data_IF_449185385680
#
_entry.id   IF_449185385680
#
_cell.length_a   1.000
_cell.length_b   1.000
_cell.length_c   1.000
_cell.angle_alpha   90.00
_cell.angle_beta   90.00
_cell.angle_gamma   90.00
#
_symmetry.space_group_name_H-M   'P 1'
#
loop_
_entity.id
_entity.type
_entity.pdbx_description
1 polymer ?
#
# COMPACT_ATOMS: atom_id res chain seq x y z
N UNK A 1 52.86 -32.95 4.11
CA UNK A 1 52.02 -33.72 4.30
C UNK A 1 50.58 -33.41 3.97
N UNK A 2 49.59 -33.99 2.76
CA UNK A 2 49.12 -35.12 2.81
C UNK A 2 47.93 -34.84 4.09
N UNK A 3 46.71 -35.77 3.50
CA UNK A 3 45.68 -35.75 2.48
C UNK A 3 44.34 -36.36 2.47
N UNK A 4 43.60 -35.71 1.54
CA UNK A 4 41.84 -36.32 1.39
C UNK A 4 40.83 -35.94 2.33
N UNK A 5 39.46 -36.37 1.81
CA UNK A 5 39.44 -36.94 0.29
C UNK A 5 37.75 -35.87 0.33
N UNK A 6 37.29 -36.36 -1.05
CA UNK A 6 35.77 -36.33 -1.87
C UNK A 6 34.74 -36.53 -0.76
N UNK A 7 33.48 -36.74 -1.29
CA UNK A 7 33.08 -36.66 -1.75
C UNK A 7 31.01 -36.23 -2.09
N UNK A 8 30.13 -36.09 -2.82
CA UNK A 8 29.00 -35.91 -2.71
C UNK A 8 27.64 -37.26 -2.44
N UNK A 9 26.76 -36.81 -1.65
CA UNK A 9 25.01 -37.55 -1.87
C UNK A 9 24.63 -37.03 -2.87
N UNK A 10 24.19 -37.37 -3.61
CA UNK A 10 23.31 -37.97 -4.39
C UNK A 10 21.91 -38.02 -4.07
N UNK A 11 20.95 -37.49 -4.33
CA UNK A 11 19.43 -37.14 -3.75
C UNK A 11 18.40 -38.24 -4.66
N UNK A 12 18.16 -39.28 -4.74
CA UNK A 12 17.43 -40.18 -6.08
C UNK A 12 16.10 -40.03 -5.71
N UNK A 13 15.27 -40.44 -6.83
CA UNK A 13 13.58 -40.90 -7.08
C UNK A 13 12.79 -40.23 -6.98
N UNK A 14 12.16 -39.03 -7.83
CA UNK A 14 10.68 -39.40 -8.44
C UNK A 14 10.15 -40.40 -8.82
N UNK A 15 8.98 -40.71 -8.33
CA UNK A 15 7.95 -41.64 -9.27
C UNK A 15 6.59 -41.76 -9.12
N UNK A 16 6.07 -41.24 -9.79
CA UNK A 16 4.38 -41.42 -9.86
C UNK A 16 3.39 -41.48 -9.09
N UNK A 17 2.13 -41.75 -8.75
CA UNK A 17 1.05 -41.98 -9.29
C UNK A 17 0.20 -41.18 -9.05
N UNK A 18 -0.82 -41.29 -10.31
CA UNK A 18 -2.43 -40.99 -10.90
C UNK A 18 -3.17 -41.65 -9.85
N UNK A 19 -4.53 -40.84 -9.67
CA UNK A 19 -5.65 -41.47 -8.79
C UNK A 19 -6.90 -39.98 -9.33
N UNK A 20 -7.77 -40.58 -9.92
CA UNK A 20 -8.40 -39.99 -10.36
C UNK A 20 -9.69 -40.57 -9.48
N UNK A 21 -11.13 -39.67 -9.31
CA UNK A 21 -12.25 -39.78 -8.91
C UNK A 21 -12.87 -38.87 -8.51
N UNK A 22 -13.98 -38.49 -9.46
CA UNK A 22 -15.22 -38.32 -9.57
C UNK A 22 -16.25 -37.50 -8.49
N UNK A 23 -16.88 -36.60 -9.67
CA UNK A 23 -17.93 -35.80 -8.84
C UNK A 23 -18.87 -36.56 -8.88
N UNK A 24 -20.41 -36.19 -8.28
CA UNK A 24 -21.90 -36.58 -8.25
C UNK A 24 -22.73 -36.02 -8.75
N UNK A 25 -23.43 -36.55 -9.63
CA UNK A 25 -24.59 -35.93 -10.63
C UNK A 25 -25.63 -35.20 -9.90
N UNK A 26 -26.42 -33.91 -10.34
CA UNK A 26 -27.52 -33.34 -10.22
C UNK A 26 -28.47 -33.63 -10.38
N UNK A 27 -29.05 -33.64 -9.43
CA UNK A 27 -30.89 -33.97 -9.39
C UNK A 27 -31.29 -32.83 -9.88
N UNK A 28 -32.69 -33.15 -10.84
CA UNK A 28 -32.75 -32.29 -11.99
C UNK A 28 -34.41 -31.67 -11.03
N UNK A 29 -34.76 -30.37 -10.92
CA UNK A 29 -35.82 -29.89 -10.21
C UNK A 29 -36.96 -29.84 -10.90
N UNK A 30 -38.10 -30.68 -10.98
CA UNK A 30 -39.41 -30.21 -11.80
C UNK A 30 -40.06 -29.26 -10.94
N UNK A 31 -40.11 -28.36 -12.02
CA UNK A 31 -41.28 -27.49 -12.18
C UNK A 31 -42.79 -27.88 -11.90
N UNK A 32 -43.83 -27.30 -10.76
CA UNK A 32 -45.03 -27.32 -11.42
C UNK A 32 -45.77 -25.85 -12.05
N UNK A 33 -46.21 -26.98 -13.24
CA UNK A 33 -47.79 -25.88 -13.72
C UNK A 33 -48.48 -24.97 -13.45
N UNK A 34 -49.02 -24.15 -12.63
CA UNK A 34 -50.57 -23.53 -12.52
C UNK A 34 -50.48 -22.28 -12.12
N UNK A 35 -51.47 -21.61 -12.24
CA UNK A 35 -52.28 -20.70 -13.53
C UNK A 35 -53.20 -19.61 -13.16
N UNK A 36 -53.33 -18.98 -14.76
CA UNK A 36 -53.34 -17.91 -14.43
C UNK A 36 -54.94 -17.72 -14.56
N UNK A 37 -55.58 -16.58 -13.31
CA UNK A 37 -57.01 -15.85 -13.82
C UNK A 37 -56.25 -14.32 -14.36
N UNK A 38 -56.59 -13.74 -15.08
CA UNK A 38 -57.17 -12.43 -14.86
C UNK A 38 -58.48 -11.96 -14.33
N UNK A 39 -58.32 -10.82 -13.89
CA UNK A 39 -60.02 -10.29 -14.51
C UNK A 39 -59.44 -8.74 -14.42
N UNK A 40 -60.21 -7.82 -15.17
CA UNK A 40 -60.98 -6.98 -15.81
C UNK A 40 -60.12 -5.84 -15.06
N UNK A 41 -60.05 -4.45 -16.50
CA UNK A 41 -60.17 -3.46 -16.16
C UNK A 41 -61.18 -2.49 -16.38
N UNK A 42 -61.38 -1.80 -15.45
CA UNK A 42 -62.41 -0.90 -15.17
C UNK A 42 -62.02 0.67 -15.78
N UNK A 43 -62.17 1.54 -16.52
CA UNK A 43 -63.13 2.05 -16.41
C UNK A 43 -62.14 4.30 -15.80
N UNK A 44 -61.89 4.57 -17.11
CA UNK A 44 -61.19 6.04 -17.29
C UNK A 44 -62.86 7.05 -16.37
N UNK A 45 -62.50 7.62 -15.53
CA UNK A 45 -62.90 8.80 -15.36
C UNK A 45 -62.02 9.89 -14.57
N UNK A 46 -61.77 10.92 -15.59
CA UNK A 46 -61.75 12.11 -15.08
C UNK A 46 -61.90 13.27 -14.65
N UNK A 47 -61.74 13.61 -13.05
CA UNK A 47 -62.57 14.65 -12.62
C UNK A 47 -62.37 16.28 -13.70
N UNK A 48 -63.07 16.91 -13.55
CA UNK A 48 -62.96 18.43 -14.59
C UNK A 48 -61.80 19.36 -13.49
N UNK A 49 -61.24 19.78 -14.43
CA UNK A 49 -60.36 20.56 -13.62
C UNK A 49 -61.19 21.95 -13.17
N UNK A 50 -61.54 22.49 -12.18
CA UNK A 50 -62.08 23.44 -11.32
C UNK A 50 -60.75 24.65 -11.64
N UNK A 51 -60.55 25.42 -11.65
CA UNK A 51 -59.48 26.90 -11.46
C UNK A 51 -59.15 27.32 -10.21
N UNK A 52 -58.20 27.20 -10.21
CA UNK A 52 -57.89 27.64 -8.52
C UNK A 52 -57.13 28.86 -9.05
N UNK A 53 -57.00 30.33 -8.52
CA UNK A 53 -56.72 30.92 -8.99
C UNK A 53 -55.06 31.41 -7.88
N UNK A 54 -54.28 32.11 -8.45
CA UNK A 54 -52.66 31.40 -8.32
C UNK A 54 -52.20 32.50 -7.25
N UNK A 55 -51.40 32.16 -6.01
CA UNK A 55 -50.56 32.65 -5.42
C UNK A 55 -49.78 33.38 -6.03
N UNK A 56 -49.54 34.42 -5.90
CA UNK A 56 -48.28 35.51 -6.23
C UNK A 56 -47.32 35.30 -5.32
N UNK A 57 -46.34 34.33 -6.32
CA UNK A 57 -44.66 34.13 -6.00
C UNK A 57 -43.73 34.91 -5.45
N UNK A 58 -44.20 35.66 -4.05
CA UNK A 58 -42.93 36.02 -3.90
C UNK A 58 -41.62 35.26 -3.80
N UNK A 59 -40.60 35.55 -4.15
CA UNK A 59 -39.12 35.05 -4.71
C UNK A 59 -38.65 34.10 -3.65
N UNK A 60 -38.60 32.90 -3.63
CA UNK A 60 -37.59 31.83 -2.90
C UNK A 60 -36.55 32.33 -3.75
N UNK A 61 -35.62 32.31 -3.06
CA UNK A 61 -34.17 32.55 -3.57
C UNK A 61 -34.47 30.93 -3.80
N UNK A 62 -33.36 30.77 -5.25
CA UNK A 62 -33.18 29.36 -5.66
C UNK A 62 -32.10 28.61 -4.83
N UNK A 63 -32.22 27.89 -4.48
CA UNK A 63 -31.01 26.93 -3.87
C UNK A 63 -30.01 27.31 -5.54
N UNK A 64 -29.01 28.13 -5.42
CA UNK A 64 -27.73 27.92 -6.06
C UNK A 64 -27.59 26.30 -6.55
N UNK A 65 -28.07 25.27 -7.51
CA UNK A 65 -27.36 23.80 -8.23
C UNK A 65 -25.91 24.77 -7.76
N UNK A 66 -25.20 24.15 -6.46
CA UNK A 66 -23.98 23.95 -6.36
C UNK A 66 -23.56 23.19 -7.50
N UNK A 67 -23.52 23.32 -8.82
CA UNK A 67 -22.53 22.69 -9.36
C UNK A 67 -21.37 22.25 -9.08
N UNK A 68 -21.50 20.62 -8.56
CA UNK A 68 -20.55 19.60 -8.64
C UNK A 68 -19.93 19.77 -9.80
N UNK A 69 -18.74 20.05 -9.57
CA UNK A 69 -17.67 20.10 -11.14
C UNK A 69 -17.52 19.36 -10.67
N UNK A 70 -18.19 18.03 -11.01
CA UNK A 70 -17.30 16.92 -11.22
C UNK A 70 -16.18 16.64 -12.97
N UNK A 71 -15.41 17.44 -12.11
CA UNK A 71 -14.21 17.08 -12.94
C UNK A 71 -13.72 15.76 -12.13
N UNK A 72 -13.59 14.83 -12.87
CA UNK A 72 -12.87 13.69 -12.10
C UNK A 72 -11.21 14.15 -12.22
N UNK A 73 -10.87 14.49 -10.94
CA UNK A 73 -9.60 14.73 -10.45
C UNK A 73 -8.75 13.92 -10.60
N UNK A 74 -7.99 14.42 -12.09
CA UNK A 74 -6.98 13.58 -12.26
C UNK A 74 -5.63 13.78 -11.36
N UNK A 75 -5.13 12.94 -10.53
CA UNK A 75 -5.00 12.50 -9.28
C UNK A 75 -3.68 13.90 -9.32
N UNK A 76 -3.52 14.95 -8.64
CA UNK A 76 -2.63 16.34 -9.07
C UNK A 76 -1.84 15.63 -7.96
N UNK A 77 -0.17 15.08 -8.05
CA UNK A 77 0.83 14.99 -7.44
C UNK A 77 0.71 16.19 -6.72
N UNK A 78 1.16 15.96 -5.59
CA UNK A 78 1.50 17.02 -4.84
C UNK A 78 3.09 17.53 -5.14
N UNK A 79 3.09 19.03 -4.60
CA UNK A 79 4.42 19.70 -5.22
C UNK A 79 5.05 19.45 -4.22
N UNK A 80 5.67 18.88 -4.00
CA UNK A 80 7.26 18.44 -3.12
C UNK A 80 8.80 19.46 -3.39
N UNK A 81 8.61 20.08 -2.58
CA UNK A 81 10.19 21.03 -3.17
C UNK A 81 11.10 20.27 -3.04
N UNK A 82 12.63 20.45 -4.24
CA UNK A 82 13.56 19.93 -4.14
C UNK A 82 14.19 19.73 -2.64
N UNK A 83 15.00 18.45 -2.18
CA UNK A 83 16.14 18.61 -0.87
C UNK A 83 17.05 19.39 -1.64
N UNK A 84 17.57 20.36 -0.72
CA UNK A 84 18.70 21.05 -1.00
C UNK A 84 20.43 20.44 -1.07
N UNK A 85 21.12 20.48 -1.67
CA UNK A 85 22.26 19.39 -2.49
C UNK A 85 23.22 18.81 -0.50
N UNK A 86 23.20 17.71 -0.76
CA UNK A 86 23.49 17.00 -1.60
C UNK A 86 22.11 15.94 -1.65
N UNK A 87 21.03 15.81 -0.87
CA UNK A 87 19.82 15.57 -1.16
C UNK A 87 19.94 14.52 0.36
N UNK A 88 18.97 13.64 0.13
CA UNK A 88 19.35 12.84 1.93
C UNK A 88 18.87 10.81 1.22
N UNK A 89 19.98 10.47 0.81
CA UNK A 89 20.07 8.97 0.26
C UNK A 89 20.98 8.14 1.19
N UNK A 90 20.43 6.72 0.81
CA UNK A 90 21.54 5.76 1.23
C UNK A 90 21.94 5.07 -0.63
N UNK A 91 21.03 5.10 -1.12
CA UNK A 91 21.11 4.10 -2.57
C UNK A 91 21.33 5.16 -3.19
N UNK A 92 22.06 5.59 -4.08
CA UNK A 92 22.88 6.97 -4.84
C UNK A 92 21.49 6.61 -6.47
N UNK A 93 21.30 5.56 -6.71
CA UNK A 93 20.85 5.37 -7.96
C UNK A 93 19.11 5.47 -7.94
N UNK A 94 18.79 5.47 -6.52
CA UNK A 94 17.08 5.67 -6.37
C UNK A 94 16.77 7.04 -5.79
N UNK A 95 17.66 7.69 -6.18
CA UNK A 95 17.28 9.13 -5.47
C UNK A 95 16.27 9.65 -6.91
N UNK A 96 15.22 10.00 -6.30
CA UNK A 96 14.23 11.07 -7.02
C UNK A 96 14.98 12.22 -7.99
N UNK A 97 14.63 12.55 -9.03
CA UNK A 97 15.24 13.28 -9.41
C UNK A 97 14.09 14.72 -9.53
N UNK A 98 13.01 14.32 -9.59
CA UNK A 98 12.03 15.19 -9.70
C UNK A 98 10.81 14.50 -8.97
N UNK A 99 9.42 15.00 -8.41
CA UNK A 99 8.62 14.68 -7.87
C UNK A 99 7.95 13.59 -8.46
N UNK A 100 8.33 12.37 -7.73
CA UNK A 100 7.64 10.86 -8.44
C UNK A 100 6.87 10.32 -7.61
N UNK A 101 5.92 10.27 -8.24
CA UNK A 101 4.33 9.16 -6.87
C UNK A 101 4.62 7.95 -7.53
N UNK A 102 4.74 7.15 -6.73
CA UNK A 102 4.34 5.60 -6.09
C UNK A 102 3.13 5.02 -6.17
N UNK A 103 2.65 4.20 -6.99
CA UNK A 103 1.29 3.18 -6.03
C UNK A 103 2.09 2.25 -5.22
N UNK A 104 1.66 2.16 -4.11
CA UNK A 104 2.69 0.81 -3.27
C UNK A 104 1.12 0.16 -3.23
N UNK A 105 1.18 -1.13 -3.23
CA UNK A 105 0.79 -2.20 -3.27
C UNK A 105 1.49 -3.51 -2.54
N UNK A 106 0.58 -4.23 -1.71
CA UNK A 106 0.19 -5.17 -0.76
C UNK A 106 -0.61 -6.59 -1.03
N UNK A 107 -0.23 -7.21 -1.40
CA UNK A 107 -0.54 -8.80 -1.44
C UNK A 107 -0.24 -9.74 -0.93
N UNK A 108 -1.17 -9.94 0.16
CA UNK A 108 -0.90 -11.26 1.19
C UNK A 108 -0.88 -12.98 -0.06
N UNK A 109 0.24 -13.45 0.10
CA UNK A 109 0.46 -14.85 -0.76
C UNK A 109 0.02 -15.97 0.18
N UNK A 110 -0.97 -16.69 -0.77
CA UNK A 110 -0.99 -17.96 0.58
C UNK A 110 0.42 -18.58 0.04
N UNK A 111 0.52 -19.39 1.72
CA UNK A 111 2.22 -20.05 1.61
C UNK A 111 3.43 -19.01 2.10
N UNK A 112 3.43 -18.43 1.03
CA UNK A 112 5.01 -17.25 0.76
C UNK A 112 5.02 -16.03 1.77
N UNK A 113 3.80 -15.45 2.20
CA UNK A 113 4.35 -14.28 3.38
C UNK A 113 3.03 -13.45 2.29
N UNK A 114 4.02 -12.21 2.60
CA UNK A 114 3.09 -10.92 1.82
C UNK A 114 4.70 -10.02 0.29
N UNK A 115 3.81 -9.90 -0.42
CA UNK A 115 4.73 -9.17 -1.80
C UNK A 115 4.27 -7.92 -2.01
N UNK A 116 4.80 -7.08 -1.70
CA UNK A 116 4.70 -5.61 -1.76
C UNK A 116 5.46 -4.87 -3.25
N UNK A 117 4.66 -4.05 -3.83
CA UNK A 117 5.38 -3.89 -5.10
C UNK A 117 4.64 -2.10 -4.95
N UNK A 118 6.23 -1.45 -5.26
CA UNK A 118 6.13 0.03 -6.16
C UNK A 118 5.71 0.27 -7.38
N UNK A 119 4.71 0.62 -8.24
CA UNK A 119 4.39 0.79 -9.25
C UNK A 119 4.86 2.25 -9.57
N UNK A 120 5.37 2.80 -10.41
CA UNK A 120 5.12 4.48 -11.13
C UNK A 120 3.11 4.46 -11.24
N UNK A 121 3.07 5.57 -11.28
CA UNK A 121 1.51 5.70 -11.58
C UNK A 121 1.53 5.66 -13.22
N UNK A 122 2.14 5.20 -13.81
CA UNK A 122 1.82 4.10 -15.46
C UNK A 122 2.01 2.57 -15.04
N UNK A 123 1.81 2.49 -13.89
CA UNK A 123 2.22 0.63 -13.78
C UNK A 123 3.34 0.08 -14.01
N UNK A 124 4.30 0.48 -14.46
CA UNK A 124 5.56 0.68 -14.85
C UNK A 124 6.01 -0.21 -13.02
N UNK A 125 7.13 -1.33 -12.96
CA UNK A 125 7.25 -1.47 -11.67
C UNK A 125 8.58 -1.10 -11.42
N UNK A 126 8.88 -0.64 -10.18
CA UNK A 126 10.38 0.30 -9.66
C UNK A 126 11.06 -1.02 -8.37
N UNK A 127 9.81 -0.95 -7.42
CA UNK A 127 10.34 -1.77 -6.25
C UNK A 127 9.38 -3.10 -5.74
N UNK A 128 10.14 -4.26 -5.95
CA UNK A 128 9.24 -5.10 -5.26
C UNK A 128 9.97 -6.15 -3.81
N UNK A 129 8.87 -6.30 -2.72
CA UNK A 129 9.88 -6.85 -1.39
C UNK A 129 8.61 -8.06 -1.43
N UNK A 130 9.80 -9.20 -0.92
CA UNK A 130 8.87 -10.48 -0.66
C UNK A 130 9.41 -11.10 0.34
N UNK A 131 8.77 -12.08 1.38
CA UNK A 131 9.01 -12.22 2.55
C UNK A 131 8.02 -12.13 3.19
N UNK A 132 8.26 -12.40 4.92
CA UNK A 132 6.87 -12.30 5.64
C UNK A 132 8.20 -11.94 7.06
N UNK A 133 7.56 -10.78 7.47
CA UNK A 133 7.86 -10.30 8.86
C UNK A 133 7.21 -11.47 10.11
N UNK A 134 6.08 -12.22 10.10
CA UNK A 134 5.47 -13.33 10.44
C UNK A 134 6.28 -14.69 10.84
N UNK A 135 7.23 -14.69 9.86
CA UNK A 135 7.36 -16.26 9.81
C UNK A 135 9.06 -16.20 10.46
N UNK A 136 9.71 -17.49 11.08
CA UNK A 136 10.73 -17.41 12.04
C UNK A 136 11.98 -16.40 11.26
N UNK A 137 12.16 -16.28 10.02
CA UNK A 137 13.50 -15.09 9.71
C UNK A 137 13.09 -13.69 9.74
N UNK A 138 11.51 -13.39 10.00
CA UNK A 138 10.91 -11.94 10.46
C UNK A 138 12.13 -10.94 9.04
N UNK A 139 12.09 -11.35 7.94
CA UNK A 139 12.98 -10.58 6.73
C UNK A 139 12.03 -10.32 5.79
N UNK A 140 11.78 -9.00 4.73
CA UNK A 140 11.72 -8.99 3.67
C UNK A 140 12.86 -8.37 2.94
N UNK A 141 13.07 -9.16 1.54
CA UNK A 141 13.98 -8.47 0.65
C UNK A 141 13.82 -7.99 -0.17
N UNK A 142 14.19 -6.85 -0.82
CA UNK A 142 13.97 -5.26 -1.54
C UNK A 142 14.70 -5.47 -2.89
N UNK A 143 14.31 -5.23 -3.98
CA UNK A 143 14.40 -5.84 -5.48
C UNK A 143 14.10 -4.26 -6.45
N UNK A 144 14.97 -3.96 -7.45
CA UNK A 144 15.00 -3.06 -8.08
C UNK A 144 14.12 -3.46 -8.93
N UNK A 145 13.11 -2.87 -10.19
CA UNK A 145 13.09 -3.29 -11.01
C UNK A 145 13.36 -4.52 -12.39
N UNK A 146 15.18 -4.17 -12.25
CA UNK A 146 16.02 -5.51 -12.93
C UNK A 146 15.82 -7.10 -11.96
N UNK A 147 15.20 -6.57 -10.92
CA UNK A 147 15.30 -7.98 -9.65
C UNK A 147 16.83 -8.25 -9.65
N UNK A 148 17.35 -6.86 -9.18
CA UNK A 148 18.98 -6.48 -8.54
C UNK A 148 18.19 -6.12 -7.00
N UNK A 149 19.01 -7.41 -5.96
CA UNK A 149 18.95 -7.07 -4.80
C UNK A 149 19.48 -5.87 -4.07
N UNK A 150 18.96 -5.06 -3.57
CA UNK A 150 18.99 -3.97 -2.91
C UNK A 150 19.30 -3.45 -1.58
N UNK A 151 18.71 -4.55 -0.75
CA UNK A 151 18.66 -4.71 0.82
C UNK A 151 17.93 -5.43 1.43
N UNK A 152 17.64 -5.76 2.41
CA UNK A 152 16.94 -6.59 3.31
C UNK A 152 16.04 -5.47 4.48
N UNK A 153 15.38 -5.79 4.56
CA UNK A 153 13.97 -5.15 5.66
C UNK A 153 14.14 -6.23 7.21
N UNK A 154 14.37 -6.03 8.19
CA UNK A 154 14.16 -6.86 9.16
C UNK A 154 13.38 -6.51 10.55
N UNK A 155 12.92 -7.09 10.67
CA UNK A 155 12.16 -7.05 12.42
C UNK A 155 13.11 -7.49 13.64
N UNK A 156 13.08 -6.45 14.72
CA UNK A 156 13.89 -6.82 15.37
C UNK A 156 12.69 -7.64 16.52
N UNK A 157 13.72 -9.08 16.68
CA UNK A 157 12.53 -9.87 17.85
C UNK A 157 13.22 -9.18 19.09
N UNK A 158 11.73 -9.34 19.99
CA UNK A 158 12.05 -8.78 21.26
C UNK A 158 11.75 -7.41 21.65
N UNK A 159 11.46 -6.36 20.69
CA UNK A 159 11.18 -5.21 21.08
C UNK A 159 9.67 -4.69 21.22
N UNK A 160 9.20 -4.11 22.35
CA UNK A 160 8.22 -3.55 22.03
C UNK A 160 8.04 -2.07 22.53
N UNK A 161 7.65 -1.07 21.84
CA UNK A 161 7.11 -1.52 20.65
C UNK A 161 7.90 -2.25 19.23
N UNK A 162 7.32 -2.96 18.24
CA UNK A 162 8.23 -3.49 17.32
C UNK A 162 9.22 -2.31 16.12
N UNK A 163 10.14 -2.76 16.43
CA UNK A 163 11.48 -1.93 15.53
C UNK A 163 11.71 -2.96 14.46
N UNK A 164 12.11 -2.03 13.21
CA UNK A 164 12.43 -2.71 12.10
C UNK A 164 14.16 -1.95 11.81
N UNK A 165 14.71 -2.49 11.25
CA UNK A 165 15.96 -2.21 10.45
C UNK A 165 15.93 -2.55 9.28
N UNK A 166 16.75 -2.02 8.04
CA UNK A 166 17.41 -2.21 7.32
C UNK A 166 19.40 -2.71 6.60
N UNK A 167 19.56 -3.63 6.05
CA UNK A 167 20.46 -4.17 6.62
C UNK A 167 20.97 -4.42 4.71
N UNK A 168 22.14 -4.33 4.34
CA UNK A 168 23.06 -4.73 3.31
C UNK A 168 22.65 -6.24 3.12
N UNK A 169 23.23 -6.86 1.45
CA UNK A 169 23.60 -8.01 1.37
C UNK A 169 24.18 -8.91 2.35
N UNK A 170 25.61 -7.85 2.98
CA UNK A 170 26.52 -8.67 3.70
C UNK A 170 26.02 -8.45 5.28
N UNK A 171 25.00 -7.81 5.58
CA UNK A 171 24.55 -7.95 6.75
C UNK A 171 24.87 -6.73 7.77
N UNK A 172 25.23 -5.24 6.75
CA UNK A 172 25.64 -4.34 7.50
C UNK A 172 24.15 -3.66 7.80
N UNK A 173 24.00 -2.95 8.60
CA UNK A 173 22.63 -2.10 9.07
C UNK A 173 22.95 -1.13 8.99
N UNK A 174 22.05 -0.27 8.10
CA UNK A 174 22.08 1.16 7.57
C UNK A 174 21.27 1.82 7.85
N UNK A 175 20.00 1.40 8.06
CA UNK A 175 18.52 2.24 8.23
C UNK A 175 18.10 1.49 9.99
N UNK A 176 17.74 2.37 10.62
CA UNK A 176 16.63 1.98 11.23
C UNK A 176 15.13 2.52 11.58
N UNK A 177 14.35 2.40 12.10
CA UNK A 177 13.24 2.37 11.99
C UNK A 177 12.92 1.90 13.44
N UNK A 178 12.62 2.99 14.45
CA UNK A 178 12.46 2.53 15.76
C UNK A 178 10.98 2.89 16.21
N UNK A 179 10.49 2.02 17.44
CA UNK A 179 8.94 1.97 17.65
C UNK A 179 9.49 3.58 19.02
N UNK A 180 8.58 4.04 19.51
CA UNK A 180 9.05 5.07 20.54
C UNK A 180 7.53 5.24 21.19
N UNK A 181 7.55 4.71 22.36
CA UNK A 181 6.19 5.02 23.30
C UNK A 181 6.58 6.46 23.89
N UNK A 182 5.55 6.89 23.41
CA UNK A 182 5.19 8.37 24.86
C UNK A 182 4.28 8.31 25.43
N UNK A 183 4.05 9.05 26.55
CA UNK A 183 3.61 8.49 28.01
C UNK A 183 1.60 8.63 27.37
N UNK A 184 1.51 9.05 26.41
CA UNK A 184 0.07 8.78 25.45
C UNK A 184 0.04 8.46 23.96
N UNK A 185 1.04 8.89 23.42
CA UNK A 185 0.87 8.36 21.95
C UNK A 185 2.22 7.26 21.29
N UNK A 186 2.26 6.52 20.64
CA UNK A 186 2.89 5.68 19.57
C UNK A 186 3.76 6.62 18.22
N UNK A 187 5.20 7.28 18.87
CA UNK A 187 5.91 7.63 17.86
C UNK A 187 6.89 6.15 17.04
N UNK A 188 6.85 6.80 15.83
CA UNK A 188 8.19 6.13 15.27
C UNK A 188 9.10 7.12 14.55
N UNK A 189 10.36 7.05 14.14
CA UNK A 189 11.38 7.88 14.16
C UNK A 189 12.57 6.60 13.42
N UNK A 190 12.71 7.40 12.15
CA UNK A 190 13.71 6.19 11.66
C UNK A 190 15.23 7.32 11.30
N UNK A 191 15.94 6.33 11.47
CA UNK A 191 17.40 6.94 11.68
C UNK A 191 18.18 6.45 10.85
N UNK A 192 19.21 7.00 9.95
CA UNK A 192 20.24 6.41 9.13
C UNK A 192 21.60 7.60 8.98
N UNK A 193 22.64 7.05 8.47
CA UNK A 193 23.73 7.95 7.84
C UNK A 193 23.22 8.04 6.28
N UNK A 194 23.44 9.86 6.04
CA UNK A 194 23.29 10.14 4.91
C UNK A 194 24.32 9.93 4.27
N UNK A 195 24.36 9.36 2.44
CA UNK A 195 25.79 9.31 1.66
C UNK A 195 25.99 10.32 1.07
N UNK A 196 25.44 10.71 1.02
CA UNK A 196 25.83 12.61 0.43
C UNK A 196 26.57 13.35 1.04
N UNK A 197 26.61 13.10 2.44
CA UNK A 197 27.13 14.17 3.54
C UNK A 197 27.41 13.25 4.79
N UNK A 198 27.65 11.83 5.08
CA UNK A 198 28.56 11.49 6.24
C UNK A 198 27.48 11.46 7.48
N UNK A 199 26.15 12.38 7.74
CA UNK A 199 25.74 12.89 8.51
C UNK A 199 24.16 12.18 8.91
N UNK A 200 24.21 11.74 10.08
CA UNK A 200 22.64 11.36 10.99
C UNK A 200 21.72 11.67 10.33
N UNK A 201 20.73 11.08 9.82
CA UNK A 201 19.45 12.17 9.72
C UNK A 201 18.34 10.84 10.30
N UNK A 202 17.74 11.76 11.07
CA UNK A 202 16.83 11.44 12.20
C UNK A 202 15.13 12.15 11.58
N UNK A 203 14.16 11.20 11.14
CA UNK A 203 12.61 11.35 10.43
C UNK A 203 11.69 10.90 12.02
N UNK A 204 10.89 11.98 11.83
CA UNK A 204 9.91 11.65 12.76
C UNK A 204 8.54 10.72 12.12
N UNK A 205 8.32 9.73 11.87
CA UNK A 205 7.37 9.33 11.65
C UNK A 205 5.91 9.31 12.70
N UNK A 206 5.04 10.21 13.07
CA UNK A 206 3.80 10.84 14.04
C UNK A 206 2.42 10.05 13.56
N UNK A 207 2.04 10.02 14.43
CA UNK A 207 0.54 9.45 14.16
C UNK A 207 -0.23 9.87 13.08
N UNK A 208 -0.39 10.95 12.55
CA UNK A 208 -0.56 11.25 11.11
C UNK A 208 -0.29 10.19 10.17
N UNK A 209 0.72 9.54 10.33
CA UNK A 209 1.20 8.67 9.31
C UNK A 209 0.04 7.66 8.81
N UNK A 210 -1.05 7.42 9.68
CA UNK A 210 -2.42 6.63 9.57
C UNK A 210 -3.13 7.14 8.62
N UNK A 211 -3.44 8.37 8.76
CA UNK A 211 -4.50 9.74 8.17
C UNK A 211 -4.67 9.02 6.84
N UNK A 212 -5.34 9.59 5.88
CA UNK A 212 -5.92 9.24 4.58
C UNK A 212 -5.15 10.05 3.99
N UNK A 213 -4.22 11.49 4.68
CA UNK A 213 -3.66 12.10 4.17
C UNK A 213 -2.34 12.10 4.88
N UNK A 214 -1.08 12.27 4.80
CA UNK A 214 0.60 11.92 5.73
C UNK A 214 1.56 12.76 4.81
N UNK A 215 2.33 13.44 5.40
CA UNK A 215 3.22 13.72 5.62
C UNK A 215 4.65 13.56 6.07
N UNK A 216 5.62 12.91 5.53
CA UNK A 216 6.95 12.56 5.78
C UNK A 216 8.05 13.49 5.73
N UNK A 217 8.62 14.14 7.03
CA UNK A 217 9.31 15.03 7.25
C UNK A 217 10.42 14.84 8.14
N UNK A 218 11.39 15.66 7.35
CA UNK A 218 12.80 15.96 8.30
C UNK A 218 12.84 16.68 9.38
N UNK A 219 13.24 16.87 10.42
CA UNK A 219 13.43 17.73 11.43
C UNK A 219 13.03 19.13 11.44
N UNK A 220 13.67 19.64 10.44
CA UNK A 220 13.94 21.11 9.89
C UNK A 220 12.69 21.18 9.26
N UNK A 221 11.46 20.12 9.04
CA UNK A 221 10.43 20.50 8.59
C UNK A 221 10.25 20.58 7.16
N UNK A 222 11.07 20.30 6.15
CA UNK A 222 10.85 20.02 5.27
C UNK A 222 9.93 18.76 4.92
N UNK A 223 9.02 18.95 4.49
CA UNK A 223 8.37 17.55 3.53
C UNK A 223 9.09 16.64 2.67
N UNK A 224 9.18 15.32 2.94
CA UNK A 224 10.57 14.61 1.75
C UNK A 224 9.49 13.49 0.81
N UNK A 225 8.32 12.86 1.39
CA UNK A 225 7.41 12.31 0.75
C UNK A 225 5.95 12.77 1.43
N UNK A 226 4.56 12.39 0.80
CA UNK A 226 3.65 12.27 0.66
C UNK A 226 3.02 11.12 0.44
N UNK A 227 1.84 10.81 1.88
CA UNK A 227 1.35 9.07 1.74
C UNK A 227 -0.23 9.41 1.71
N UNK A 228 -0.71 9.18 0.52
CA UNK A 228 -2.40 9.56 0.04
C UNK A 228 -2.78 8.08 -0.11
N UNK A 229 -4.20 7.98 0.97
CA UNK A 229 -4.76 6.31 1.16
C UNK A 229 -5.71 6.92 0.63
N UNK A 230 -6.77 6.02 -0.66
CA UNK A 230 -8.02 5.74 -0.91
C UNK A 230 -8.62 5.26 0.06
N UNK A 231 -9.43 4.86 1.33
CA UNK A 231 -10.37 4.50 1.82
C UNK A 231 -11.27 3.61 1.36
N UNK A 232 -11.83 4.40 0.04
CA UNK A 232 -13.20 3.82 -0.40
C UNK A 232 -12.96 3.71 -1.66
N UNK A 233 -12.06 3.26 -2.28
CA UNK A 233 -11.53 2.17 -3.83
C UNK A 233 -11.79 1.36 -3.88
N UNK A 234 -10.88 0.55 -2.47
CA UNK A 234 -10.71 -1.26 -2.85
C UNK A 234 -11.94 -2.08 -2.29
N UNK A 235 -13.17 -2.39 -2.98
CA UNK A 235 -13.56 -3.62 -3.16
C UNK A 235 -12.85 -4.95 -2.76
N UNK A 236 -11.66 -4.95 -3.00
CA UNK A 236 -10.50 -6.12 -3.13
C UNK A 236 -9.39 -6.45 -2.01
N UNK A 237 -9.44 -7.00 -1.47
CA UNK A 237 -8.48 -7.35 -0.34
C UNK A 237 -7.06 -6.71 -0.54
N UNK A 238 -6.61 -6.04 -1.04
CA UNK A 238 -5.38 -4.95 -1.65
C UNK A 238 -5.31 -3.99 -0.91
N UNK A 239 -4.26 -3.89 -0.61
CA UNK A 239 -4.22 -2.31 -0.04
C UNK A 239 -3.22 -1.39 -0.77
N UNK A 240 -3.88 -0.39 -1.35
CA UNK A 240 -3.08 0.42 -2.25
C UNK A 240 -3.21 1.88 -2.11
N UNK A 241 -1.89 2.25 -2.02
CA UNK A 241 -2.00 3.79 -1.72
C UNK A 241 -0.67 4.82 -2.38
N UNK A 242 -0.84 5.81 -2.56
CA UNK A 242 -0.32 6.79 -3.22
C UNK A 242 0.94 7.28 -2.54
N UNK A 243 2.47 7.31 -2.55
CA UNK A 243 3.77 7.65 -1.90
C UNK A 243 4.46 8.22 -3.22
N UNK A 244 4.41 9.84 -3.00
CA UNK A 244 4.91 10.88 -4.03
C UNK A 244 6.01 11.09 -2.96
N UNK A 245 7.30 10.97 -3.73
CA UNK A 245 8.66 11.47 -3.11
C UNK A 245 9.24 12.42 -3.69
N UNK A 246 9.92 13.53 -2.83
CA UNK A 246 10.12 14.62 -3.32
C UNK A 246 11.80 14.54 -4.17
N UNK A 247 12.29 15.58 -5.16
CA UNK A 247 13.51 15.32 -5.59
C UNK A 247 14.48 15.47 -4.80
N UNK A 248 15.68 14.71 -5.05
CA UNK A 248 16.70 15.00 -3.71
C UNK A 248 16.39 13.57 -2.89
N UNK A 249 15.44 12.68 -2.73
CA UNK A 249 15.20 12.17 -1.85
C UNK A 249 15.33 10.32 -2.47
N UNK A 250 16.22 9.39 -1.41
CA UNK A 250 15.38 7.99 -2.09
C UNK A 250 14.43 7.25 -2.01
N UNK A 251 14.21 6.90 -2.96
CA UNK A 251 12.92 6.12 -3.54
C UNK A 251 12.60 4.98 -2.62
N UNK A 252 13.54 4.21 -2.25
CA UNK A 252 13.63 2.98 -2.07
C UNK A 252 13.74 3.13 -0.78
N UNK A 253 14.07 3.88 -0.03
CA UNK A 253 14.18 4.66 1.75
C UNK A 253 13.06 4.81 1.74
N UNK A 254 12.02 5.87 0.88
CA UNK A 254 10.74 5.58 1.20
C UNK A 254 9.76 4.78 1.59
N UNK A 255 10.38 3.94 0.25
CA UNK A 255 9.02 2.31 0.23
C UNK A 255 9.20 1.66 1.33
N UNK A 256 11.04 1.40 1.71
CA UNK A 256 10.89 0.56 3.29
C UNK A 256 10.60 1.26 4.80
N UNK A 257 10.08 2.27 4.21
CA UNK A 257 10.17 2.94 5.68
C UNK A 257 8.44 2.95 5.53
N UNK A 258 7.76 2.16 4.78
CA UNK A 258 6.36 2.44 4.69
C UNK A 258 6.04 0.99 5.11
N UNK A 259 7.14 0.01 4.21
CA UNK A 259 6.66 -1.10 4.67
C UNK A 259 7.11 -1.35 6.27
N UNK A 260 7.57 -0.77 7.10
CA UNK A 260 8.39 -1.12 8.16
C UNK A 260 7.05 -0.63 9.30
N UNK A 261 6.30 0.55 8.82
CA UNK A 261 5.29 0.93 9.75
C UNK A 261 3.98 0.09 8.92
N UNK A 262 3.29 0.02 7.95
CA UNK A 262 2.33 -0.98 7.79
C UNK A 262 2.43 -2.59 8.61
N UNK A 263 3.75 -3.01 8.58
CA UNK A 263 3.73 -4.25 9.29
C UNK A 263 3.83 -3.94 10.49
N UNK A 264 4.27 -3.05 11.19
CA UNK A 264 4.05 -2.53 12.50
C UNK A 264 2.58 -2.32 12.80
N UNK A 265 1.76 -2.08 11.85
CA UNK A 265 0.59 -1.87 12.43
C UNK A 265 -0.20 -2.58 12.30
N UNK A 266 0.34 -3.63 11.63
CA UNK A 266 -0.25 -4.86 11.67
C UNK A 266 -0.22 -5.71 13.00
N UNK A 267 0.79 -5.71 13.52
CA UNK A 267 1.16 -6.19 14.44
C UNK A 267 0.65 -5.76 15.49
N UNK A 268 -0.13 -4.18 15.62
CA UNK A 268 -0.78 -3.96 17.03
C UNK A 268 -1.98 -4.18 16.70
N UNK A 269 -2.58 -4.74 15.86
CA UNK A 269 -4.06 -4.63 15.43
C UNK A 269 -4.49 -6.68 16.05
#
# INVERSE_FOLDING_TARGET
MAAFGNGPGQWNQYQHQQGFSQYPPQQGFQQPQQGSPHPQQQGFQQPQQQGFPQPQQQGFPQPQKRQKQGKADEPQIPFLAPLPPPGVFCIPQCIAHQPTSMIIRSRTLYYTGSENEAHTVNGSLMFRATGDFNVMRQRKEVYDSQGQHLFDIRAESDRNPPSFYCETLQGNRFMDVYGKWNLFRKKSEVLFTNNGDGKEVKINLTDNYFNTHAEIKLENGHVIACIDRDYFQNRNSAVEYTLTVAPGMDMALCFAMCLAMDQRMSMER
#
